data_IF_920463884594
#
_entry.id   IF_920463884594
#
_cell.length_a   1.000
_cell.length_b   1.000
_cell.length_c   1.000
_cell.angle_alpha   90.00
_cell.angle_beta   90.00
_cell.angle_gamma   90.00
#
_symmetry.space_group_name_H-M   'P 1'
#
loop_
_entity.id
_entity.type
_entity.pdbx_description
1 polymer ?
#
# COMPACT_ATOMS: atom_id res chain seq x y z
N UNK A 1 -11.53 11.78 20.97
CA UNK A 1 -11.20 10.67 20.48
C UNK A 1 -10.17 11.39 19.36
N UNK A 2 -9.03 10.24 19.26
CA UNK A 2 -7.78 10.82 18.83
C UNK A 2 -8.04 9.68 17.98
N UNK A 3 -8.72 9.24 16.74
CA UNK A 3 -8.33 8.29 15.43
C UNK A 3 -6.79 8.49 15.13
N UNK A 4 -5.73 7.36 15.85
CA UNK A 4 -4.66 6.79 15.42
C UNK A 4 -4.47 6.46 13.95
N UNK A 5 -4.05 7.28 12.90
CA UNK A 5 -4.20 6.87 11.62
C UNK A 5 -2.86 6.19 11.51
N UNK A 6 -2.49 4.59 10.85
CA UNK A 6 -1.74 3.67 11.29
C UNK A 6 -1.13 3.37 9.43
N UNK A 7 -0.30 3.80 9.36
CA UNK A 7 -0.01 3.62 7.68
C UNK A 7 1.61 2.08 8.27
N UNK A 8 1.31 1.13 7.44
CA UNK A 8 2.63 0.26 7.31
C UNK A 8 3.03 0.08 6.00
N UNK A 9 4.28 -0.22 6.31
CA UNK A 9 5.07 -0.39 5.17
C UNK A 9 6.00 -1.82 5.27
N UNK A 10 5.65 -2.27 3.57
CA UNK A 10 6.60 -3.37 3.47
C UNK A 10 7.17 -3.36 2.18
N UNK A 11 8.20 -3.13 1.88
CA UNK A 11 8.63 -3.36 0.72
C UNK A 11 9.97 -4.18 0.93
N UNK A 12 10.39 -4.09 -0.58
CA UNK A 12 11.97 -4.52 -1.12
C UNK A 12 13.21 -3.85 -1.30
N UNK A 13 12.90 -2.51 -0.85
CA UNK A 13 13.62 -1.38 -1.27
C UNK A 13 14.98 -1.42 -0.41
N UNK A 14 14.79 -2.32 1.07
CA UNK A 14 16.16 -2.45 2.11
C UNK A 14 16.35 -0.89 3.19
N UNK A 15 17.57 -0.86 3.78
CA UNK A 15 17.63 0.25 4.67
C UNK A 15 18.73 1.05 4.27
N UNK A 16 19.89 0.57 2.94
CA UNK A 16 20.56 1.16 3.06
C UNK A 16 20.79 2.59 2.71
N UNK A 17 19.58 2.54 1.69
CA UNK A 17 19.52 4.35 0.91
C UNK A 17 18.41 5.15 1.41
N UNK A 18 18.06 6.15 1.17
CA UNK A 18 17.26 7.45 1.19
C UNK A 18 15.67 6.62 0.76
N UNK A 19 15.30 5.76 0.15
CA UNK A 19 14.07 5.60 -0.19
C UNK A 19 12.67 4.96 1.20
N UNK A 20 13.64 4.72 2.09
CA UNK A 20 12.69 4.48 2.97
C UNK A 20 12.19 5.99 3.92
N UNK A 21 13.09 6.34 4.47
CA UNK A 21 13.07 7.69 4.83
C UNK A 21 11.91 8.76 4.00
N UNK A 22 11.96 8.77 2.88
CA UNK A 22 11.89 9.51 1.81
C UNK A 22 10.10 9.71 1.92
N UNK A 23 9.92 8.43 1.98
CA UNK A 23 8.37 7.96 2.22
C UNK A 23 7.92 8.27 3.26
N UNK A 24 8.27 7.62 4.29
CA UNK A 24 8.39 8.52 5.54
C UNK A 24 7.81 9.72 6.13
N UNK A 25 9.17 10.30 5.49
CA UNK A 25 8.63 12.01 5.33
C UNK A 25 7.85 12.48 4.52
N UNK A 26 7.43 12.42 3.48
CA UNK A 26 5.99 12.39 2.21
C UNK A 26 4.76 12.25 3.23
N UNK A 27 4.98 11.10 4.15
CA UNK A 27 3.46 10.69 4.38
C UNK A 27 3.15 11.79 5.80
N UNK A 28 4.27 11.93 6.15
CA UNK A 28 3.90 12.82 7.82
C UNK A 28 3.89 14.35 7.16
N UNK A 29 4.06 14.70 5.85
CA UNK A 29 4.37 15.67 5.32
C UNK A 29 2.39 15.91 5.11
N UNK A 30 1.92 14.48 4.35
CA UNK A 30 0.15 14.85 3.94
C UNK A 30 -0.37 14.61 5.43
N UNK A 31 -0.19 14.12 6.79
CA UNK A 31 -0.97 14.02 7.84
C UNK A 31 0.28 13.89 9.12
N UNK A 32 -0.03 14.90 9.71
CA UNK A 32 1.25 14.69 10.86
C UNK A 32 0.84 14.03 11.92
N UNK A 33 -0.51 13.57 12.18
CA UNK A 33 -0.29 13.10 13.51
C UNK A 33 -0.12 11.12 12.73
N UNK A 34 0.32 11.09 11.91
CA UNK A 34 0.56 9.62 11.32
C UNK A 34 1.39 8.97 12.29
N UNK A 35 0.95 7.62 12.56
CA UNK A 35 1.52 6.69 12.74
C UNK A 35 2.47 5.58 11.82
N UNK A 36 3.81 5.69 11.29
CA UNK A 36 4.06 4.79 10.32
C UNK A 36 5.12 3.44 10.67
N UNK A 37 4.24 2.52 10.56
CA UNK A 37 5.22 1.12 11.06
C UNK A 37 5.71 0.08 10.07
N UNK A 38 6.74 0.19 10.07
CA UNK A 38 7.33 -0.96 9.34
C UNK A 38 7.44 -2.36 9.89
N UNK A 39 6.56 -2.62 8.40
CA UNK A 39 6.42 -4.61 8.57
C UNK A 39 7.97 -5.27 8.07
N UNK A 40 8.21 -5.02 6.68
CA UNK A 40 9.79 -5.36 6.30
C UNK A 40 10.29 -4.38 5.33
N UNK A 41 11.47 -3.86 5.41
CA UNK A 41 11.90 -3.74 3.99
C UNK A 41 13.23 -4.21 3.25
N UNK A 42 13.40 -5.80 4.09
CA UNK A 42 13.97 -7.19 3.67
C UNK A 42 13.53 -8.16 2.51
N UNK A 43 12.26 -7.25 2.28
CA UNK A 43 11.73 -8.82 0.90
C UNK A 43 12.72 -8.50 0.14
N UNK A 44 12.83 -10.33 -0.31
CA UNK A 44 13.74 -9.90 -1.32
C UNK A 44 13.42 -9.62 -2.83
N UNK A 45 13.81 -9.31 -3.60
CA UNK A 45 13.27 -8.29 -5.01
C UNK A 45 13.09 -9.43 -5.56
N UNK A 46 11.35 -8.46 -6.01
CA UNK A 46 10.40 -9.26 -7.10
C UNK A 46 9.71 -10.96 -6.49
N UNK A 47 9.97 -10.60 -5.16
CA UNK A 47 9.05 -12.11 -4.41
C UNK A 47 8.09 -12.01 -3.84
N UNK A 48 6.70 -11.76 -4.61
CA UNK A 48 5.25 -11.57 -4.40
C UNK A 48 4.77 -12.79 -3.32
N UNK A 49 5.27 -13.87 -2.86
CA UNK A 49 5.15 -15.00 -2.51
C UNK A 49 5.50 -14.69 -0.88
N UNK A 50 6.85 -14.16 -0.95
CA UNK A 50 7.40 -13.78 0.50
C UNK A 50 6.56 -12.75 1.00
N UNK A 51 6.09 -11.84 0.38
CA UNK A 51 5.31 -10.50 0.78
C UNK A 51 4.19 -10.91 1.09
N UNK A 52 3.42 -11.73 0.40
CA UNK A 52 2.06 -11.90 0.51
C UNK A 52 2.27 -12.63 2.03
N UNK A 53 3.17 -13.72 2.19
CA UNK A 53 3.30 -14.82 3.65
C UNK A 53 3.64 -13.81 4.68
N UNK A 54 4.26 -13.00 4.90
CA UNK A 54 4.85 -11.93 5.73
C UNK A 54 3.40 -10.70 5.97
N UNK A 55 2.69 -10.26 5.31
CA UNK A 55 1.35 -9.75 5.33
C UNK A 55 0.50 -10.19 5.70
N UNK A 56 -0.26 -11.55 5.14
CA UNK A 56 -1.05 -12.33 5.70
C UNK A 56 -1.02 -12.72 7.12
N UNK A 57 0.12 -12.73 7.69
CA UNK A 57 0.43 -13.12 9.30
C UNK A 57 0.73 -11.47 9.88
N UNK A 58 0.81 -10.78 9.40
CA UNK A 58 1.03 -9.37 10.21
C UNK A 58 -0.54 -8.59 9.99
N UNK A 59 -1.12 -8.39 8.94
CA UNK A 59 -1.82 -7.29 8.91
C UNK A 59 -3.44 -7.53 9.93
N UNK A 60 -3.50 -8.42 9.99
CA UNK A 60 -4.21 -8.58 11.34
C UNK A 60 -4.27 -8.15 12.84
N UNK A 61 -3.06 -8.44 13.40
CA UNK A 61 -2.53 -7.27 14.28
C UNK A 61 -2.79 -5.88 14.69
N UNK A 62 -2.82 -5.45 13.34
CA UNK A 62 -3.07 -3.96 13.23
C UNK A 62 -4.42 -3.70 13.52
N UNK A 63 -4.65 -2.22 13.94
CA UNK A 63 -6.06 -2.23 14.09
C UNK A 63 -7.24 -1.99 12.93
N UNK A 64 -8.25 -1.88 13.15
CA UNK A 64 -8.82 -2.01 12.00
C UNK A 64 -8.72 -0.51 11.07
N UNK A 65 -8.80 -0.15 10.07
CA UNK A 65 -8.68 1.00 9.28
C UNK A 65 -7.27 1.46 8.94
N UNK A 66 -6.11 0.47 9.15
CA UNK A 66 -4.99 0.54 8.84
C UNK A 66 -4.59 0.31 7.67
N UNK A 67 -3.64 0.86 7.03
CA UNK A 67 -3.60 1.11 5.38
C UNK A 67 -2.13 0.79 5.86
N UNK A 68 -2.06 -0.33 4.44
CA UNK A 68 -1.04 -1.02 4.12
C UNK A 68 -0.34 -1.03 2.58
N UNK A 69 0.52 -0.07 2.81
CA UNK A 69 1.09 -0.17 1.60
C UNK A 69 2.51 -0.87 1.12
N UNK A 70 2.60 -1.81 -0.40
CA UNK A 70 3.14 -1.98 -0.52
C UNK A 70 4.26 -2.27 -1.54
N UNK A 71 5.27 -1.59 -0.97
CA UNK A 71 6.53 -1.20 -1.97
C UNK A 71 7.55 -2.52 -2.59
N UNK A 72 6.49 -3.97 -2.72
CA UNK A 72 7.20 -4.94 -4.30
C UNK A 72 6.74 -5.01 -5.52
N UNK A 73 7.74 -4.87 -6.27
CA UNK A 73 7.55 -4.88 -8.15
C UNK A 73 6.55 -3.92 -8.22
N UNK A 74 6.17 -2.67 -7.59
CA UNK A 74 5.40 -1.85 -7.76
C UNK A 74 5.43 -1.01 -9.12
N UNK A 75 6.51 -0.91 -9.95
CA UNK A 75 6.30 -0.13 -11.13
C UNK A 75 5.23 -0.22 -11.77
N UNK A 76 4.96 0.07 -11.95
CA UNK A 76 3.34 0.30 -13.44
C UNK A 76 3.42 0.29 -14.42
N UNK A 77 2.73 -1.00 -15.48
CA UNK A 77 3.03 -1.18 -16.49
C UNK A 77 1.33 -1.86 -16.36
N UNK A 78 0.96 -2.22 -18.45
CA UNK A 78 -0.15 -2.60 -18.59
C UNK A 78 -0.43 -4.04 -18.11
N UNK A 79 0.45 -4.59 -17.29
CA UNK A 79 0.24 -5.90 -17.01
C UNK A 79 -0.01 -6.47 -15.86
N UNK A 80 1.08 -5.06 -15.22
CA UNK A 80 1.06 -4.33 -13.41
C UNK A 80 0.79 -3.39 -13.45
N UNK A 81 -0.58 -2.69 -13.54
CA UNK A 81 -1.82 -1.90 -12.90
C UNK A 81 -1.19 -1.92 -11.06
N UNK A 82 -1.60 -0.60 -10.75
CA UNK A 82 -2.14 0.07 -9.11
C UNK A 82 -3.41 -0.89 -8.59
N UNK A 83 -3.45 -1.35 -7.69
CA UNK A 83 -4.43 -1.84 -7.28
C UNK A 83 -5.22 -0.66 -5.58
N UNK A 84 -5.78 -0.95 -5.10
CA UNK A 84 -6.16 -0.40 -3.55
C UNK A 84 -7.66 -1.57 -3.69
N UNK A 85 -7.50 -2.07 -1.93
CA UNK A 85 -8.17 -3.26 -1.91
C UNK A 85 -8.78 -2.91 -0.83
N UNK A 86 -10.08 -2.88 -0.38
CA UNK A 86 -10.50 -2.90 1.70
C UNK A 86 -10.77 -4.43 1.58
N UNK A 87 -10.36 -5.09 2.73
CA UNK A 87 -10.53 -6.46 3.20
C UNK A 87 -10.54 -6.46 4.59
N UNK A 88 -11.53 -6.97 5.23
CA UNK A 88 -11.50 -7.18 6.24
C UNK A 88 -11.32 -6.11 7.30
N UNK A 89 -11.59 -4.83 7.11
CA UNK A 89 -11.51 -3.16 7.43
C UNK A 89 -10.15 -3.26 7.43
N UNK A 90 -9.48 -3.43 6.67
CA UNK A 90 -8.04 -3.19 6.36
C UNK A 90 -7.88 -2.86 4.82
N UNK A 91 -7.15 -1.60 4.57
CA UNK A 91 -6.87 -1.61 3.36
C UNK A 91 -5.16 -1.62 2.64
N UNK A 92 -5.08 -2.01 1.30
CA UNK A 92 -4.12 -2.33 0.70
C UNK A 92 -3.72 -1.94 -0.27
N UNK A 93 -2.25 -1.15 -1.04
CA UNK A 93 -2.32 -0.24 -1.90
C UNK A 93 -1.24 -1.32 -2.15
N UNK A 94 -1.27 -2.15 -3.82
CA UNK A 94 -0.23 -2.40 -4.35
C UNK A 94 -0.40 -3.02 -5.62
N UNK A 95 0.75 -3.37 -6.32
CA UNK A 95 0.61 -3.38 -7.88
C UNK A 95 0.20 -4.73 -7.65
N UNK A 96 -0.57 -4.99 -9.27
CA UNK A 96 -1.28 -6.34 -9.35
C UNK A 96 -0.16 -7.35 -9.97
N UNK A 97 0.47 -7.80 -8.65
CA UNK A 97 1.56 -9.15 -9.06
C UNK A 97 1.37 -9.95 -7.90
N UNK A 98 -0.44 -10.23 -7.84
CA UNK A 98 -0.60 -11.32 -7.60
C UNK A 98 -0.65 -11.59 -5.78
N UNK A 99 -0.07 -10.52 -5.19
CA UNK A 99 0.01 -10.79 -3.94
C UNK A 99 -0.83 -10.33 -3.26
N UNK A 100 -2.12 -9.25 -2.94
CA UNK A 100 -3.55 -9.39 -2.83
C UNK A 100 -4.13 -10.63 -2.85
N UNK A 101 -3.80 -11.03 -3.91
CA UNK A 101 -4.83 -12.46 -4.32
C UNK A 101 -4.36 -13.68 -3.31
N UNK A 102 -3.36 -13.56 -3.12
CA UNK A 102 -2.77 -14.53 -1.68
C UNK A 102 -3.07 -13.93 -0.44
N UNK A 103 -2.66 -12.30 -0.38
CA UNK A 103 -3.36 -12.48 1.23
C UNK A 103 -4.96 -12.69 1.54
N UNK A 104 -5.96 -12.34 0.39
CA UNK A 104 -7.15 -12.65 0.63
C UNK A 104 -7.66 -14.02 0.56
N UNK A 105 -6.72 -14.94 -0.18
CA UNK A 105 -7.42 -16.39 -0.47
C UNK A 105 -8.35 -16.50 -1.27
N UNK A 106 -9.55 -17.69 -0.70
CA UNK A 106 -10.88 -17.32 -1.73
C UNK A 106 -11.96 -16.45 -0.91
N UNK A 107 -11.21 -15.91 -0.16
CA UNK A 107 -11.91 -14.74 0.74
C UNK A 107 -12.60 -13.76 -0.49
N UNK A 108 -13.63 -12.98 -0.32
CA UNK A 108 -14.02 -11.99 -0.87
C UNK A 108 -13.38 -10.50 -0.57
N UNK A 109 -12.81 -9.70 -1.36
CA UNK A 109 -12.68 -8.33 -0.71
C UNK A 109 -13.84 -7.49 -0.42
N UNK A 110 -13.64 -6.67 0.67
CA UNK A 110 -15.27 -5.54 0.41
C UNK A 110 -15.21 -4.56 -0.76
N UNK A 111 -13.94 -4.05 -1.24
CA UNK A 111 -13.98 -3.57 -2.50
C UNK A 111 -12.52 -3.72 -3.03
N UNK A 112 -12.71 -3.49 -4.45
CA UNK A 112 -11.24 -3.94 -4.93
C UNK A 112 -11.40 -2.84 -6.18
N UNK A 113 -10.42 -1.97 -6.19
CA UNK A 113 -10.44 -0.82 -7.25
C UNK A 113 -8.94 -0.53 -8.23
N UNK A 114 -8.96 -0.38 -9.41
CA UNK A 114 -7.52 -0.14 -10.50
C UNK A 114 -7.97 1.38 -9.86
N UNK A 115 -6.54 1.74 -9.52
CA UNK A 115 -6.10 3.02 -9.58
C UNK A 115 -5.70 3.98 -10.78
N UNK A 116 -6.77 4.75 -10.90
CA UNK A 116 -6.42 5.58 -12.26
C UNK A 116 -5.91 7.08 -12.00
N UNK A 117 -5.38 7.70 -10.82
CA UNK A 117 -4.98 8.81 -10.47
C UNK A 117 -3.61 8.90 -10.88
N UNK A 118 -3.14 9.31 -11.11
CA UNK A 118 -1.52 9.84 -11.59
C UNK A 118 -1.56 8.44 -12.71
N UNK A 119 -2.56 8.06 -13.35
CA UNK A 119 -1.79 6.98 -14.08
C UNK A 119 -1.41 7.62 -15.85
N UNK A 120 -0.70 8.47 -16.15
CA UNK A 120 -0.24 9.10 -16.84
C UNK A 120 0.98 9.83 -16.36
N UNK A 121 1.18 9.90 -14.98
CA UNK A 121 2.74 10.09 -14.90
C UNK A 121 3.42 8.93 -15.14
N UNK A 122 4.43 8.96 -15.63
CA UNK A 122 5.43 8.19 -15.52
C UNK A 122 7.01 7.71 -14.15
N UNK A 123 6.63 7.43 -13.81
CA UNK A 123 7.51 6.99 -12.34
C UNK A 123 8.37 5.72 -12.28
N UNK A 124 9.10 6.27 -11.81
CA UNK A 124 10.37 5.47 -11.55
C UNK A 124 10.13 4.94 -9.72
N UNK A 125 9.02 6.09 -8.98
CA UNK A 125 9.17 5.19 -8.01
C UNK A 125 7.74 5.52 -7.62
N UNK A 126 6.77 4.53 -7.93
CA UNK A 126 5.20 4.85 -7.70
C UNK A 126 5.23 4.95 -6.08
N UNK A 127 5.59 4.28 -5.25
CA UNK A 127 5.30 4.24 -3.52
C UNK A 127 5.31 5.97 -3.24
N UNK A 128 6.16 6.73 -3.56
CA UNK A 128 6.34 7.89 -3.61
C UNK A 128 5.21 8.74 -4.36
N UNK A 129 4.95 8.40 -5.33
CA UNK A 129 4.09 9.45 -6.85
C UNK A 129 3.36 9.03 -6.72
N UNK A 130 2.83 7.87 -6.26
CA UNK A 130 1.14 7.45 -6.25
C UNK A 130 0.72 6.76 -4.96
N UNK A 131 1.28 6.10 -4.40
CA UNK A 131 0.61 5.11 -2.83
C UNK A 131 0.62 5.90 -2.12
N UNK A 132 1.57 6.97 -1.95
CA UNK A 132 1.36 7.57 -0.91
C UNK A 132 0.01 8.97 -0.67
N UNK A 133 0.20 9.02 -2.08
CA UNK A 133 -1.03 10.47 -2.18
C UNK A 133 -2.75 9.45 -2.13
N UNK A 134 -2.76 8.09 -2.68
CA UNK A 134 -3.59 7.08 -2.40
C UNK A 134 -4.09 6.73 -0.81
N UNK A 135 -2.83 6.64 0.07
CA UNK A 135 -3.27 6.50 1.16
C UNK A 135 -3.32 7.72 2.05
N UNK A 136 -3.29 9.14 1.40
CA UNK A 136 -3.57 10.18 2.25
C UNK A 136 -5.57 10.23 1.89
N UNK A 137 -5.76 9.86 1.09
CA UNK A 137 -6.87 10.02 0.43
C UNK A 137 -8.07 9.31 1.01
N UNK A 138 -7.21 8.03 1.50
CA UNK A 138 -8.36 7.01 2.39
C UNK A 138 -8.28 7.26 3.65
N UNK A 139 -7.17 8.13 3.98
CA UNK A 139 -7.09 8.41 5.24
C UNK A 139 -7.77 9.70 5.73
N UNK A 140 -8.59 10.42 4.63
CA UNK A 140 -8.98 11.44 4.81
C UNK A 140 -10.67 11.26 4.55
N UNK A 141 -11.27 9.82 4.36
CA UNK A 141 -12.47 8.65 4.46
C UNK A 141 -13.00 9.09 2.97
N UNK A 142 -12.06 9.47 2.21
CA UNK A 142 -12.23 9.37 0.97
C UNK A 142 -12.54 7.93 0.10
N UNK A 143 -13.93 8.06 -0.84
CA UNK A 143 -14.05 6.71 -0.84
C UNK A 143 -12.99 5.95 -1.97
N UNK A 144 -12.85 4.66 -2.21
CA UNK A 144 -11.83 4.60 -3.15
C UNK A 144 -12.25 4.72 -4.90
N UNK A 145 -13.50 4.61 -4.74
CA UNK A 145 -14.27 4.96 -6.38
C UNK A 145 -13.91 6.25 -6.88
N UNK A 146 -13.45 6.87 -6.26
CA UNK A 146 -12.93 8.15 -6.40
C UNK A 146 -11.42 8.31 -7.01
N UNK A 147 -11.07 7.54 -6.85
CA UNK A 147 -9.13 7.06 -6.78
C UNK A 147 -8.94 6.42 -8.05
N UNK A 148 -10.09 5.38 -8.51
CA UNK A 148 -9.99 4.24 -9.60
C UNK A 148 -11.66 3.79 -9.73
N UNK A 149 -10.98 2.54 -10.71
CA UNK A 149 -12.35 2.07 -11.17
C UNK A 149 -12.52 0.38 -10.45
N UNK A 150 -13.58 -0.20 -10.54
CA UNK A 150 -13.60 -1.42 -9.64
C UNK A 150 -12.88 -2.55 -10.98
#
# INVERSE_FOLDING_TARGET
IHFMAIVTLTTDFGHKDFSVSVIKGALLQQIPDLSVIDISHEISPYNASETAYILKNAFRAFPKESIHIIGVESEWTPENVHLAMEFEGHYFICADNGILSMIKEDLKATKLVEITIHQNVVSSFPVLDVFIHVAAHIMRKGALEVIGKP
#
